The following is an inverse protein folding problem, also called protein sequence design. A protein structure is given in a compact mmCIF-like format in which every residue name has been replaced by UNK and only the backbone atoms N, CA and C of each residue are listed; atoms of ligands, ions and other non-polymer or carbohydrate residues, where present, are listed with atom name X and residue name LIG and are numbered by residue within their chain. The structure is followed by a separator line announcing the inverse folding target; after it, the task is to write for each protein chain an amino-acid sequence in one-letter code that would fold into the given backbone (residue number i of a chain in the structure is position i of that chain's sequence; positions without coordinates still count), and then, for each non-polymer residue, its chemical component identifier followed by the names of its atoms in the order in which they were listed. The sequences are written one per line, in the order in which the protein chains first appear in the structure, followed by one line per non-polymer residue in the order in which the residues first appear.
data_IF_842907563069
#
_entry.id   IF_842907563069
#
_cell.length_a   1.000
_cell.length_b   1.000
_cell.length_c   1.000
_cell.angle_alpha   90.00
_cell.angle_beta   90.00
_cell.angle_gamma   90.00
#
_symmetry.space_group_name_H-M   'P 1'
#
loop_
_entity.id
_entity.type
_entity.pdbx_description
1 polymer ?
#
# COMPACT_ATOMS: atom_id res chain seq x y z
N UNK A 1 -6.07 26.18 9.48
CA UNK A 1 -6.67 24.42 10.12
C UNK A 1 -8.02 24.40 8.71
N UNK A 2 -7.82 23.78 7.19
CA UNK A 2 -9.16 23.82 6.70
C UNK A 2 -9.47 22.47 6.67
N UNK A 3 -10.49 21.94 7.85
CA UNK A 3 -11.33 20.84 7.42
C UNK A 3 -12.29 20.86 6.07
N UNK A 4 -12.07 20.09 5.13
CA UNK A 4 -12.73 19.98 4.10
C UNK A 4 -13.73 19.17 4.24
N UNK A 5 -15.16 19.23 4.87
CA UNK A 5 -16.07 18.08 5.08
C UNK A 5 -17.20 18.13 4.01
N UNK A 6 -17.28 16.96 3.31
CA UNK A 6 -17.65 16.40 2.41
C UNK A 6 -18.28 14.86 3.22
N UNK A 7 -19.32 15.27 4.18
CA UNK A 7 -19.68 13.98 4.95
C UNK A 7 -20.84 13.25 3.71
N UNK A 8 -20.36 12.24 3.30
CA UNK A 8 -21.00 11.20 2.74
C UNK A 8 -20.79 9.73 3.49
N UNK A 9 -21.69 9.26 4.19
CA UNK A 9 -21.84 8.08 5.08
C UNK A 9 -21.27 6.91 3.79
N UNK A 10 -20.21 6.38 4.36
CA UNK A 10 -19.27 5.36 3.51
C UNK A 10 -20.00 3.93 3.17
N UNK A 11 -20.63 3.38 2.38
CA UNK A 11 -21.29 2.30 1.91
C UNK A 11 -20.41 1.06 2.29
N UNK A 12 -19.57 1.56 1.99
CA UNK A 12 -18.36 0.16 2.15
C UNK A 12 -17.51 -0.16 3.18
N UNK A 13 -17.19 0.63 4.42
CA UNK A 13 -16.41 0.67 5.43
C UNK A 13 -14.72 0.69 5.48
N UNK A 14 -14.94 1.00 3.80
CA UNK A 14 -13.52 1.55 3.36
C UNK A 14 -13.22 2.83 3.66
N UNK A 15 -12.05 3.49 4.77
CA UNK A 15 -11.32 5.08 4.67
C UNK A 15 -10.27 5.20 4.43
N UNK A 16 -9.64 5.94 3.58
CA UNK A 16 -8.42 6.72 3.47
C UNK A 16 -7.98 7.95 4.10
N UNK A 17 -7.19 7.44 5.15
CA UNK A 17 -6.55 8.81 5.46
C UNK A 17 -5.69 9.53 5.50
N UNK A 18 -5.61 10.61 4.91
CA UNK A 18 -3.59 11.61 4.49
C UNK A 18 -3.71 12.66 6.00
N UNK A 19 -2.71 11.92 6.17
CA UNK A 19 -2.38 12.90 7.52
C UNK A 19 -0.97 13.50 7.41
N UNK A 20 -1.11 15.21 6.87
CA UNK A 20 0.22 16.05 7.29
C UNK A 20 0.66 15.73 8.41
N UNK A 21 2.29 15.87 8.16
CA UNK A 21 2.92 15.72 10.04
C UNK A 21 4.28 16.64 9.44
N UNK A 22 4.79 17.66 10.37
CA UNK A 22 6.12 18.14 10.57
C UNK A 22 6.80 17.31 11.76
N UNK A 23 8.12 16.49 11.04
CA UNK A 23 9.00 16.10 11.81
C UNK A 23 9.99 16.79 12.17
N UNK A 24 10.70 16.19 13.14
CA UNK A 24 12.15 17.02 13.93
C UNK A 24 12.85 15.75 14.19
N UNK A 25 14.51 15.89 14.03
CA UNK A 25 15.24 15.74 15.27
C UNK A 25 15.30 14.29 15.14
N UNK A 26 15.32 13.40 13.73
CA UNK A 26 15.74 12.08 13.55
C UNK A 26 17.08 12.35 12.42
N UNK A 27 18.18 11.51 12.47
CA UNK A 27 19.15 11.48 11.90
C UNK A 27 19.79 9.84 11.60
N UNK A 28 20.29 9.04 10.82
CA UNK A 28 20.44 7.99 10.52
C UNK A 28 19.33 7.16 9.58
N UNK A 29 19.43 5.52 10.17
CA UNK A 29 18.92 4.60 9.34
C UNK A 29 17.31 4.14 9.71
N UNK A 30 16.71 4.63 8.07
CA UNK A 30 14.99 4.35 9.40
C UNK A 30 14.04 3.69 7.96
N UNK A 31 13.46 2.88 8.08
CA UNK A 31 12.36 2.78 7.52
C UNK A 31 11.25 3.42 8.34
N UNK A 32 10.41 4.93 7.88
CA UNK A 32 9.96 6.09 8.16
C UNK A 32 8.57 5.19 8.63
N UNK A 33 8.11 3.84 8.14
CA UNK A 33 6.75 3.39 8.57
C UNK A 33 6.70 2.93 9.97
N UNK A 34 8.13 2.73 10.34
CA UNK A 34 8.18 2.57 11.79
C UNK A 34 7.43 3.66 12.78
N UNK A 35 8.38 4.55 12.20
CA UNK A 35 7.92 6.40 13.41
C UNK A 35 6.08 6.38 12.96
N UNK A 36 6.44 6.22 11.77
CA UNK A 36 4.52 6.51 12.21
C UNK A 36 3.27 5.46 12.81
N UNK A 37 3.64 4.15 12.18
CA UNK A 37 3.28 3.44 13.63
C UNK A 37 3.50 3.51 15.18
N UNK A 38 4.85 3.77 15.07
CA UNK A 38 4.78 4.56 16.61
C UNK A 38 4.44 6.08 16.94
N UNK A 39 4.14 6.63 16.06
CA UNK A 39 3.19 7.91 16.36
C UNK A 39 2.09 7.50 16.50
N UNK A 40 1.29 6.56 15.42
CA UNK A 40 -0.16 6.18 15.88
C UNK A 40 -0.51 5.59 17.48
N UNK A 41 0.23 4.41 17.73
CA UNK A 41 0.42 3.84 18.70
C UNK A 41 0.13 4.92 19.72
N UNK A 42 0.98 5.56 20.30
CA UNK A 42 0.90 6.88 21.19
C UNK A 42 -0.27 7.65 20.80
N UNK A 43 0.06 8.24 19.87
CA UNK A 43 -2.18 9.23 19.86
C UNK A 43 -2.95 8.32 20.00
N UNK A 44 -3.13 6.67 19.64
CA UNK A 44 -4.27 6.22 20.23
C UNK A 44 -3.46 4.89 20.46
N UNK A 45 -3.90 4.28 21.69
CA UNK A 45 -3.10 2.77 21.77
C UNK A 45 -3.63 1.96 21.40
N UNK A 46 -5.21 1.61 21.61
CA UNK A 46 -5.59 0.84 21.10
C UNK A 46 -5.86 0.17 19.56
N UNK A 47 -4.57 1.27 18.99
CA UNK A 47 -4.43 0.70 17.30
C UNK A 47 -3.39 -0.54 17.74
N UNK A 48 -2.44 -0.66 18.80
CA UNK A 48 -1.46 -1.47 19.31
C UNK A 48 -1.75 -2.80 18.41
N UNK A 49 -3.17 -3.13 18.98
CA UNK A 49 -4.19 -4.95 18.67
C UNK A 49 -3.89 -5.21 17.20
N UNK A 50 -4.31 -4.19 16.44
CA UNK A 50 -3.98 -3.95 15.22
C UNK A 50 -3.09 -4.01 14.41
N UNK A 51 -1.56 -3.35 14.50
CA UNK A 51 -0.42 -3.86 14.50
C UNK A 51 0.11 -5.01 14.72
N UNK A 52 -0.91 -5.42 15.74
CA UNK A 52 0.06 -6.99 15.90
C UNK A 52 -0.43 -7.77 14.82
N UNK A 53 0.65 -9.41 14.28
CA UNK A 53 0.70 -10.19 13.47
C UNK A 53 -1.06 -10.42 13.73
N UNK A 54 -1.44 -10.77 12.28
CA UNK A 54 -2.83 -11.74 12.33
C UNK A 54 -2.56 -13.19 12.58
N UNK A 55 -3.46 -13.57 13.47
CA UNK A 55 -3.72 -14.89 13.97
C UNK A 55 -4.13 -15.41 12.89
N UNK A 56 -4.35 -16.82 12.24
CA UNK A 56 -4.78 -17.78 10.89
C UNK A 56 -4.92 -16.72 9.84
N UNK A 57 -6.44 -16.95 9.13
CA UNK A 57 -6.75 -16.41 8.09
C UNK A 57 -6.80 -15.02 7.95
N UNK A 58 -7.28 -14.57 9.68
CA UNK A 58 -7.84 -12.98 9.26
C UNK A 58 -7.04 -12.01 8.40
N UNK A 59 -7.30 -11.13 7.27
CA UNK A 59 -6.70 -10.10 6.85
C UNK A 59 -6.34 -8.68 7.73
N UNK A 60 -5.31 -8.48 7.61
CA UNK A 60 -5.16 -7.32 8.38
C UNK A 60 -6.01 -6.06 7.76
N UNK A 61 -6.87 -5.52 8.34
CA UNK A 61 -7.89 -4.05 7.74
C UNK A 61 -7.03 -3.03 8.44
N UNK A 62 -5.53 -2.98 8.33
CA UNK A 62 -5.15 -1.86 8.60
C UNK A 62 -4.21 -1.49 7.58
N UNK A 63 -3.64 -0.54 6.98
CA UNK A 63 -2.39 -0.34 6.53
C UNK A 63 -1.90 1.44 6.65
N UNK A 64 -0.94 1.57 6.95
CA UNK A 64 0.02 2.57 6.66
C UNK A 64 1.25 2.73 6.33
N UNK A 65 1.71 4.06 5.50
CA UNK A 65 2.64 4.54 4.71
C UNK A 65 3.62 4.55 5.56
N UNK A 66 4.94 4.65 4.58
CA UNK A 66 6.06 5.19 5.52
C UNK A 66 5.33 7.26 5.34
N UNK A 67 6.69 8.24 5.81
CA UNK A 67 6.32 9.13 5.19
C UNK A 67 7.01 9.11 3.66
N UNK A 68 6.19 10.37 3.18
CA UNK A 68 6.43 10.98 1.81
C UNK A 68 6.71 12.55 2.31
N UNK A 69 7.31 13.13 0.94
CA UNK A 69 7.64 14.79 1.20
C UNK A 69 7.30 15.05 -0.41
N UNK A 70 6.83 15.86 -0.46
CA UNK A 70 6.78 16.34 -2.22
C UNK A 70 7.81 17.77 -2.43
N UNK A 71 8.06 17.24 -3.32
CA UNK A 71 9.45 18.47 -3.83
C UNK A 71 8.64 18.63 -5.70
N UNK A 72 7.91 20.03 -5.48
CA UNK A 72 7.28 20.04 -6.37
C UNK A 72 6.79 19.13 -7.03
N UNK A 73 6.22 18.78 -7.96
CA UNK A 73 5.50 17.72 -8.53
C UNK A 73 5.95 15.85 -8.40
N UNK A 74 6.95 16.03 -8.22
CA UNK A 74 7.49 14.63 -7.63
C UNK A 74 7.09 14.54 -5.88
N UNK A 75 6.55 12.76 -5.69
CA UNK A 75 6.63 12.57 -4.29
C UNK A 75 7.92 11.24 -4.12
N UNK A 76 8.34 11.63 -3.01
CA UNK A 76 9.26 11.26 -2.51
C UNK A 76 9.21 10.06 -1.13
N UNK A 77 9.18 8.92 -1.57
CA UNK A 77 9.04 7.67 -0.13
C UNK A 77 9.89 8.11 0.44
N UNK A 78 10.05 8.39 1.96
CA UNK A 78 11.41 8.03 2.87
C UNK A 78 11.90 7.05 3.51
N UNK A 79 12.63 6.42 3.50
CA UNK A 79 12.92 5.17 3.58
C UNK A 79 14.84 5.17 3.34
N UNK A 80 15.25 4.29 4.14
CA UNK A 80 16.53 4.03 4.06
C UNK A 80 16.96 2.41 3.02
N UNK A 81 17.79 2.30 2.25
CA UNK A 81 18.09 1.50 1.23
C UNK A 81 19.49 1.51 1.00
N UNK A 82 20.19 -0.10 0.95
CA UNK A 82 21.20 0.01 0.33
C UNK A 82 20.98 -0.79 -1.31
N UNK A 83 21.98 -0.85 -1.64
CA UNK A 83 22.69 -2.11 -2.74
C UNK A 83 23.25 -3.46 -2.27
N UNK A 84 22.54 -4.34 -2.17
CA UNK A 84 23.03 -5.79 -1.44
C UNK A 84 23.03 -6.22 -2.47
N UNK A 85 24.23 -7.58 -2.58
CA UNK A 85 24.07 -8.89 -3.16
C UNK A 85 23.83 -9.94 -2.22
N UNK A 86 23.46 -10.88 -2.90
CA UNK A 86 22.68 -12.18 -2.07
C UNK A 86 23.14 -12.99 -2.90
N UNK A 87 24.33 -13.50 -1.74
CA UNK A 87 25.23 -14.94 -2.36
C UNK A 87 24.31 -15.99 -1.43
N UNK A 88 24.51 -17.44 -1.65
CA UNK A 88 23.81 -18.37 -1.02
C UNK A 88 23.79 -18.48 0.35
N UNK A 89 25.04 -17.70 0.79
CA UNK A 89 25.04 -17.76 2.68
C UNK A 89 25.16 -16.54 3.04
N UNK A 90 25.44 -15.47 2.35
CA UNK A 90 25.79 -14.26 2.61
C UNK A 90 25.32 -13.02 1.84
N UNK A 91 24.16 -12.25 2.59
CA UNK A 91 24.17 -11.00 2.18
C UNK A 91 25.23 -9.59 2.60
N UNK A 92 26.03 -9.42 1.36
CA UNK A 92 27.08 -8.36 1.27
C UNK A 92 26.14 -7.06 0.40
N UNK A 93 26.08 -6.14 1.82
CA UNK A 93 25.85 -4.96 0.87
C UNK A 93 26.72 -4.29 0.69
N UNK A 94 26.59 -3.68 -0.96
CA UNK A 94 28.00 -3.15 -1.67
C UNK A 94 28.50 -1.34 -1.47
N UNK A 95 27.24 -0.84 -0.58
CA UNK A 95 27.36 0.31 0.16
C UNK A 95 26.63 0.61 1.28
N UNK A 96 27.10 1.34 2.08
CA UNK A 96 26.29 2.12 3.28
C UNK A 96 24.44 2.49 2.98
N UNK A 97 24.05 2.02 3.66
CA UNK A 97 22.61 2.76 3.66
C UNK A 97 22.47 3.70 3.39
N UNK A 98 21.53 4.53 2.79
CA UNK A 98 20.92 5.79 2.80
C UNK A 98 20.44 6.26 4.08
N UNK A 99 21.36 7.08 4.42
CA UNK A 99 20.99 8.15 5.66
C UNK A 99 20.13 8.93 5.73
N UNK A 100 19.14 9.29 6.23
CA UNK A 100 17.86 10.06 5.82
C UNK A 100 18.15 11.23 7.23
N UNK A 101 17.37 12.15 6.93
CA UNK A 101 17.49 13.42 8.32
C UNK A 101 15.65 13.88 8.00
N UNK A 102 15.35 13.80 8.71
CA UNK A 102 14.14 13.74 9.03
C UNK A 102 13.96 14.88 10.01
N UNK A 103 13.44 16.40 8.67
CA UNK A 103 13.61 18.28 9.32
C UNK A 103 12.64 18.37 8.46
N UNK A 104 11.29 18.53 8.59
CA UNK A 104 10.66 19.70 8.05
C UNK A 104 9.18 19.03 7.80
N UNK A 105 8.22 19.57 6.71
CA UNK A 105 7.21 18.68 6.41
C UNK A 105 7.00 17.76 5.60
N UNK A 106 6.06 16.64 6.07
CA UNK A 106 5.51 15.77 5.52
C UNK A 106 4.89 14.76 5.50
N UNK A 107 4.05 14.10 4.51
CA UNK A 107 2.70 13.22 4.94
C UNK A 107 2.38 12.27 4.97
N UNK A 108 1.90 11.02 5.91
CA UNK A 108 1.49 9.87 5.23
C UNK A 108 -0.11 9.05 5.27
N UNK A 109 -0.49 7.79 4.74
CA UNK A 109 -1.79 7.46 4.62
C UNK A 109 -1.61 6.48 5.75
N UNK A 110 -3.25 6.61 6.06
CA UNK A 110 -3.54 5.42 6.92
C UNK A 110 -4.85 4.71 6.46
N UNK A 111 -5.08 3.85 5.96
CA UNK A 111 -6.04 3.07 4.76
C UNK A 111 -6.89 1.91 5.99
N UNK A 112 -7.77 2.00 6.48
CA UNK A 112 -8.56 1.02 7.25
C UNK A 112 -9.99 0.17 6.57
N UNK A 113 -10.65 -0.55 6.98
CA UNK A 113 -11.84 -0.88 6.73
C UNK A 113 -12.36 -1.29 8.19
N UNK A 114 -13.49 0.06 8.49
CA UNK A 114 -13.94 0.31 10.06
C UNK A 114 -14.74 -1.20 10.08
N UNK A 115 -13.90 -1.88 11.20
CA UNK A 115 -14.63 -3.13 11.73
C UNK A 115 -14.26 -3.07 13.28
N UNK A 116 -14.39 -2.30 13.97
CA UNK A 116 -14.71 -1.81 15.21
C UNK A 116 -13.33 -0.32 15.45
N UNK A 117 -12.75 0.00 14.86
CA UNK A 117 -12.63 0.83 14.82
C UNK A 117 -12.77 2.22 13.67
N UNK A 118 -13.53 2.99 13.68
CA UNK A 118 -14.00 4.30 12.90
C UNK A 118 -12.55 4.84 12.48
N UNK A 119 -12.75 5.52 11.16
CA UNK A 119 -11.57 6.72 10.74
C UNK A 119 -11.62 8.00 11.23
N UNK A 120 -13.10 8.22 12.28
CA UNK A 120 -13.12 9.34 12.68
C UNK A 120 -12.69 9.58 14.44
N UNK A 121 -12.68 8.36 14.76
CA UNK A 121 -11.47 7.90 16.11
C UNK A 121 -10.39 7.99 15.87
N UNK A 122 -9.82 7.72 14.91
CA UNK A 122 -8.20 8.11 14.24
C UNK A 122 -8.12 9.62 14.24
N UNK A 123 -8.78 10.12 13.51
CA UNK A 123 -9.06 11.61 12.91
C UNK A 123 -8.75 12.19 14.13
N UNK A 124 -10.08 12.45 15.37
CA UNK A 124 -10.08 12.65 16.56
C UNK A 124 -8.85 12.55 17.64
N UNK A 125 -8.14 11.73 17.24
CA UNK A 125 -6.79 11.53 17.94
C UNK A 125 -5.57 12.01 17.57
N UNK A 126 -5.43 12.40 16.40
CA UNK A 126 -4.75 12.75 15.45
C UNK A 126 -4.42 14.22 15.56
N UNK A 127 -5.89 14.95 15.84
CA UNK A 127 -6.13 16.45 15.98
C UNK A 127 -5.32 17.17 16.60
N UNK A 128 -4.61 18.11 15.92
CA UNK A 128 -3.86 19.14 17.41
C UNK A 128 -2.54 18.17 18.15
N UNK A 129 -2.47 16.74 17.44
CA UNK A 129 -1.52 15.94 18.27
C UNK A 129 -0.03 16.59 18.12
N UNK A 130 0.36 17.04 19.14
CA UNK A 130 1.84 16.95 19.38
C UNK A 130 2.73 16.61 20.36
N UNK A 131 3.80 15.82 19.88
CA UNK A 131 4.46 15.17 20.89
C UNK A 131 6.45 15.23 20.66
N UNK A 132 7.04 15.17 21.44
CA UNK A 132 8.48 14.63 21.43
C UNK A 132 8.61 14.00 22.37
N UNK A 133 9.04 12.53 21.31
CA UNK A 133 9.11 10.94 22.43
C UNK A 133 10.88 10.35 21.44
N UNK A 134 11.60 9.67 22.78
CA UNK A 134 12.44 8.86 22.32
C UNK A 134 11.85 7.70 21.36
N UNK A 135 12.86 8.00 19.63
CA UNK A 135 12.80 6.99 18.60
C UNK A 135 14.35 6.77 18.48
N UNK A 136 14.63 5.40 18.52
CA UNK A 136 15.83 5.24 18.33
C UNK A 136 16.52 5.98 18.92
N UNK A 137 17.19 5.74 20.06
CA UNK A 137 18.20 6.34 20.65
C UNK A 137 17.92 8.27 20.41
N UNK A 138 16.93 8.91 19.55
CA UNK A 138 16.78 10.21 19.42
C UNK A 138 15.66 10.72 19.83
N UNK A 139 15.96 11.78 20.01
CA UNK A 139 14.59 12.50 20.20
C UNK A 139 14.20 13.30 19.16
N UNK A 140 12.65 12.86 18.77
CA UNK A 140 12.28 13.04 17.52
C UNK A 140 10.91 14.09 18.10
N UNK A 141 10.38 14.69 17.53
CA UNK A 141 9.24 15.58 17.50
C UNK A 141 8.54 15.27 16.55
N UNK A 142 6.80 15.49 16.98
CA UNK A 142 6.23 15.23 15.89
C UNK A 142 4.92 16.51 15.78
N UNK A 143 4.32 16.69 15.14
CA UNK A 143 3.79 17.87 14.91
C UNK A 143 2.11 17.42 13.54
N UNK A 144 0.70 17.32 14.33
CA UNK A 144 0.07 17.10 13.22
C UNK A 144 -0.72 18.35 12.43
N UNK A 145 -0.43 18.45 11.08
CA UNK A 145 -0.48 20.18 10.45
C UNK A 145 -1.98 19.77 9.61
N UNK A 146 -2.32 18.86 9.07
CA UNK A 146 -3.79 18.37 8.33
C UNK A 146 -3.98 16.79 8.54
N UNK A 147 -5.82 16.77 8.31
CA UNK A 147 -5.96 15.66 8.09
C UNK A 147 -7.26 15.28 7.08
N UNK A 148 -6.97 14.91 6.22
CA UNK A 148 -7.81 14.91 5.32
C UNK A 148 -8.63 13.31 4.64
N UNK A 149 -10.29 13.07 5.34
CA UNK A 149 -10.39 11.84 5.04
C UNK A 149 -11.30 11.61 3.51
N UNK A 150 -10.20 10.83 2.24
CA UNK A 150 -10.92 10.67 1.21
C UNK A 150 -11.71 9.31 0.93
N UNK A 151 -12.95 8.80 0.16
CA UNK A 151 -13.40 7.76 0.10
C UNK A 151 -13.17 7.23 -1.44
N UNK A 152 -12.37 6.08 -0.73
CA UNK A 152 -11.66 5.47 -1.88
C UNK A 152 -12.36 4.67 -2.69
N UNK A 153 -13.42 4.77 -3.03
CA UNK A 153 -14.39 3.85 -4.15
C UNK A 153 -14.70 5.09 -4.81
N UNK A 154 -15.14 6.49 -5.01
CA UNK A 154 -15.04 7.09 -6.06
C UNK A 154 -14.36 7.19 -7.04
N UNK A 155 -12.89 7.61 -6.56
CA UNK A 155 -11.58 7.21 -7.48
C UNK A 155 -11.17 5.98 -8.09
N UNK A 156 -11.45 5.12 -7.36
CA UNK A 156 -11.85 3.79 -8.01
C UNK A 156 -12.62 3.73 -9.39
N UNK A 157 -13.64 3.52 -8.81
CA UNK A 157 -14.63 3.55 -10.02
C UNK A 157 -14.13 4.36 -11.33
N UNK A 158 -13.66 5.76 -11.26
CA UNK A 158 -13.43 6.36 -12.25
C UNK A 158 -11.87 6.06 -12.57
N UNK A 159 -11.00 5.36 -12.16
CA UNK A 159 -9.55 4.94 -12.43
C UNK A 159 -10.02 2.89 -13.33
N UNK A 160 -11.24 2.55 -12.70
CA UNK A 160 -11.85 1.75 -13.59
C UNK A 160 -11.70 1.60 -14.53
N UNK A 161 -12.97 2.80 -15.21
CA UNK A 161 -13.22 3.34 -16.30
C UNK A 161 -12.63 3.67 -17.40
N UNK A 162 -11.62 4.52 -16.73
CA UNK A 162 -10.05 5.00 -17.59
C UNK A 162 -9.35 3.61 -18.00
N UNK A 163 -9.28 2.72 -16.84
CA UNK A 163 -8.45 1.55 -17.57
C UNK A 163 -8.86 0.75 -18.47
N UNK A 164 -10.24 0.73 -18.54
CA UNK A 164 -10.82 0.06 -19.74
C UNK A 164 -11.00 0.89 -20.92
N UNK A 165 -11.06 2.29 -21.13
CA UNK A 165 -10.98 3.13 -21.87
C UNK A 165 -9.68 2.75 -22.52
N UNK A 166 -8.65 3.10 -22.01
CA UNK A 166 -7.01 2.98 -22.05
C UNK A 166 -6.65 1.64 -22.43
N UNK A 167 -6.98 0.33 -22.04
CA UNK A 167 -6.62 -1.12 -22.40
C UNK A 167 -5.91 -1.18 -21.35
N UNK A 168 -5.22 0.17 -20.46
CA UNK A 168 -4.05 -0.53 -19.53
C UNK A 168 -4.20 0.29 -18.49
N UNK A 169 -3.28 -0.52 -17.70
CA UNK A 169 -3.16 0.11 -15.93
C UNK A 169 -1.39 0.62 -16.18
N UNK A 170 -1.42 1.15 -15.22
CA UNK A 170 -0.28 1.59 -14.87
C UNK A 170 -0.41 1.40 -12.79
N UNK A 171 0.30 0.19 -12.26
CA UNK A 171 0.74 0.02 -10.52
C UNK A 171 1.84 0.42 -10.60
N UNK A 172 2.02 2.01 -9.62
CA UNK A 172 2.84 2.43 -8.95
C UNK A 172 3.22 2.11 -7.79
N UNK A 173 4.15 1.32 -7.62
CA UNK A 173 4.42 0.88 -5.70
C UNK A 173 5.34 2.24 -5.31
N UNK A 174 4.29 3.31 -4.95
CA UNK A 174 4.87 4.17 -3.54
C UNK A 174 4.95 3.84 -2.35
N UNK A 175 5.18 2.71 -2.09
CA UNK A 175 6.13 2.34 -0.86
C UNK A 175 7.08 0.88 -0.95
N UNK A 176 7.71 0.71 -0.80
CA UNK A 176 8.40 -0.36 -0.90
C UNK A 176 7.51 -1.77 -1.29
N UNK A 177 7.33 -2.94 -1.90
CA UNK A 177 6.41 -3.92 -1.96
C UNK A 177 6.57 -5.05 -1.08
N UNK A 178 6.47 -6.36 -0.63
CA UNK A 178 6.82 -7.06 -0.32
C UNK A 178 5.82 -8.38 -0.76
N UNK A 179 5.84 -8.92 -2.12
CA UNK A 179 4.77 -9.96 -2.70
C UNK A 179 5.00 -11.18 -2.00
N UNK A 180 4.06 -11.64 -2.04
CA UNK A 180 3.91 -13.18 -2.23
C UNK A 180 3.17 -14.33 -3.33
N UNK A 181 3.54 -15.50 -3.49
CA UNK A 181 2.60 -16.07 -4.80
C UNK A 181 1.76 -16.67 -4.02
N UNK A 182 0.89 -16.28 -4.38
CA UNK A 182 -0.87 -17.01 -3.74
C UNK A 182 -1.06 -18.36 -4.07
N UNK A 183 -0.37 -19.01 -4.86
CA UNK A 183 -0.92 -20.56 -5.33
C UNK A 183 0.31 -21.27 -4.46
N UNK A 184 1.85 -20.40 -4.15
CA UNK A 184 2.58 -21.46 -3.59
C UNK A 184 2.32 -22.04 -2.21
N UNK A 185 2.35 -23.30 -2.01
CA UNK A 185 2.04 -23.69 -0.73
C UNK A 185 3.00 -23.21 0.38
N UNK A 186 4.34 -23.05 0.05
CA UNK A 186 5.34 -22.11 0.83
C UNK A 186 4.86 -20.90 1.01
N UNK A 187 3.93 -20.45 1.87
CA UNK A 187 3.37 -19.29 2.30
C UNK A 187 4.78 -17.65 2.78
N UNK A 188 5.78 -18.18 3.28
CA UNK A 188 6.63 -17.38 3.80
C UNK A 188 7.13 -17.25 2.60
N UNK A 189 7.64 -17.63 1.50
CA UNK A 189 8.53 -17.21 0.12
C UNK A 189 7.94 -15.72 -0.43
N UNK A 190 8.83 -15.18 -0.61
CA UNK A 190 8.71 -13.85 -1.12
C UNK A 190 8.82 -13.63 -2.64
N UNK A 191 7.98 -12.95 -3.53
CA UNK A 191 8.58 -13.02 -4.75
C UNK A 191 8.26 -11.57 -5.11
N UNK A 192 9.34 -11.43 -6.53
CA UNK A 192 9.77 -10.30 -6.77
C UNK A 192 9.13 -10.46 -8.08
N UNK A 193 8.46 -11.06 -8.66
CA UNK A 193 7.75 -11.19 -9.77
C UNK A 193 6.19 -10.53 -9.50
N UNK A 194 6.19 -9.17 -10.47
CA UNK A 194 5.06 -7.96 -10.15
C UNK A 194 3.85 -9.07 -11.19
N UNK A 195 3.19 -10.04 -11.15
CA UNK A 195 2.25 -10.20 -12.00
C UNK A 195 0.79 -9.76 -11.16
N UNK A 196 0.06 -10.11 -11.89
CA UNK A 196 -1.35 -9.07 -11.96
C UNK A 196 -1.77 -10.08 -10.53
N UNK A 197 -1.99 -11.46 -10.61
CA UNK A 197 -2.18 -12.54 -9.68
C UNK A 197 -1.38 -12.16 -8.40
N UNK A 198 -0.01 -11.92 -8.14
CA UNK A 198 0.55 -11.63 -7.11
C UNK A 198 0.34 -10.23 -6.84
N UNK A 199 0.38 -9.36 -7.12
CA UNK A 199 -0.15 -8.00 -7.00
C UNK A 199 -1.14 -8.13 -6.17
N UNK A 200 -2.15 -8.50 -6.96
CA UNK A 200 -3.49 -7.78 -6.49
C UNK A 200 -4.30 -9.43 -5.60
N UNK A 201 -3.58 -10.03 -5.12
CA UNK A 201 -3.80 -11.58 -4.49
C UNK A 201 -4.56 -10.49 -2.97
N UNK A 202 -3.60 -9.73 -2.34
CA UNK A 202 -4.32 -9.59 -0.84
C UNK A 202 -5.44 -8.84 -0.87
N UNK A 203 -5.60 -7.99 -1.99
CA UNK A 203 -7.28 -6.85 -2.02
C UNK A 203 -8.23 -8.20 -2.41
N UNK A 204 -8.11 -9.18 -3.47
CA UNK A 204 -9.39 -9.82 -3.26
C UNK A 204 -9.29 -11.13 -2.50
N UNK A 205 -8.10 -11.03 -1.51
CA UNK A 205 -8.55 -12.14 -0.55
C UNK A 205 -9.23 -10.98 0.43
N UNK A 206 -9.14 -9.89 0.74
CA UNK A 206 -9.28 -9.41 1.61
C UNK A 206 -10.97 -9.17 1.37
N UNK A 207 -11.35 -8.76 0.51
CA UNK A 207 -12.87 -8.49 -0.34
C UNK A 207 -13.38 -9.69 -0.32
N UNK A 208 -12.74 -10.86 -0.70
CA UNK A 208 -13.83 -12.17 -0.33
C UNK A 208 -14.50 -11.87 1.22
N UNK A 209 -12.79 -11.91 2.06
CA UNK A 209 -13.25 -12.30 3.36
C UNK A 209 -14.22 -11.49 3.75
N UNK A 210 -14.38 -10.29 3.57
CA UNK A 210 -15.03 -9.32 3.78
C UNK A 210 -16.70 -9.56 3.67
N UNK A 211 -16.65 -10.03 2.42
CA UNK A 211 -18.02 -10.57 1.58
C UNK A 211 -18.53 -12.12 2.09
N UNK A 212 -18.64 -12.27 3.48
CA UNK A 212 -19.02 -13.16 4.15
C UNK A 212 -17.96 -14.76 4.07
N UNK A 213 -16.63 -14.33 3.90
CA UNK A 213 -15.42 -15.35 4.50
C UNK A 213 -14.94 -16.21 2.94
N UNK A 214 -14.00 -16.86 3.11
CA UNK A 214 -13.21 -17.00 1.57
C UNK A 214 -13.52 -18.39 1.59
N UNK A 215 -14.03 -18.60 -0.04
CA UNK A 215 -14.16 -20.45 -0.46
C UNK A 215 -13.06 -20.77 -1.65
N UNK A 216 -12.21 -21.60 -1.22
CA UNK A 216 -11.14 -21.58 -1.83
C UNK A 216 -11.09 -21.84 -3.61
N UNK A 217 -12.10 -22.54 -3.69
CA UNK A 217 -12.22 -22.52 -5.29
C UNK A 217 -12.79 -20.74 -5.95
N UNK A 218 -13.66 -19.84 -5.33
CA UNK A 218 -13.87 -18.99 -5.36
C UNK A 218 -12.49 -17.49 -5.97
N UNK A 219 -11.81 -18.24 -4.12
CA UNK A 219 -10.20 -16.88 -4.09
C UNK A 219 -9.71 -17.49 -5.46
N UNK A 220 -9.06 -18.72 -5.90
CA UNK A 220 -8.51 -19.21 -6.82
C UNK A 220 -8.88 -18.59 -8.19
N UNK A 221 -10.43 -18.95 -8.64
CA UNK A 221 -11.02 -18.13 -9.35
C UNK A 221 -10.76 -16.75 -10.06
N UNK A 222 -11.13 -16.09 -9.02
CA UNK A 222 -10.83 -14.26 -8.60
C UNK A 222 -9.52 -13.94 -9.08
N UNK A 223 -8.24 -14.63 -8.82
CA UNK A 223 -6.95 -14.40 -9.03
C UNK A 223 -6.82 -15.05 -10.70
N UNK A 224 -7.35 -15.87 -10.69
CA UNK A 224 -7.09 -16.27 -12.28
C UNK A 224 -7.83 -15.11 -13.43
N UNK A 225 -9.21 -14.59 -12.87
CA UNK A 225 -9.57 -13.28 -13.69
C UNK A 225 -9.25 -12.36 -13.60
N UNK A 226 -8.20 -12.07 -12.42
CA UNK A 226 -7.44 -10.80 -12.37
C UNK A 226 -5.70 -11.01 -13.13
N UNK A 227 -5.54 -12.51 -13.19
CA UNK A 227 -4.32 -12.54 -14.67
C UNK A 227 -4.31 -13.15 -16.18
N UNK A 228 -5.91 -12.89 -15.81
CA UNK A 228 -6.15 -13.41 -17.20
C UNK A 228 -6.13 -12.44 -18.03
N UNK A 229 -7.13 -11.18 -17.14
CA UNK A 229 -7.69 -9.80 -17.87
C UNK A 229 -6.26 -9.15 -17.96
N UNK A 230 -5.11 -9.01 -17.15
CA UNK A 230 -3.92 -8.56 -17.53
C UNK A 230 -2.56 -8.95 -17.95
N UNK A 231 -2.32 -8.64 -18.69
CA UNK A 231 -0.79 -9.21 -19.62
C UNK A 231 0.49 -8.22 -19.37
N UNK A 232 1.00 -8.36 -18.64
CA UNK A 232 2.66 -7.81 -18.32
C UNK A 232 3.24 -7.54 -19.85
N UNK A 233 3.88 -6.17 -19.84
CA UNK A 233 4.18 -5.69 -20.29
C UNK A 233 5.87 -6.08 -20.40
N UNK A 234 6.67 -5.74 -21.34
CA UNK A 234 8.46 -6.70 -21.22
C UNK A 234 8.99 -5.02 -20.52
N UNK A 235 8.52 -4.09 -20.36
CA UNK A 235 8.89 -2.92 -19.90
C UNK A 235 8.88 -3.48 -18.09
N UNK A 236 8.38 -4.46 -17.49
CA UNK A 236 8.61 -5.15 -16.08
C UNK A 236 9.66 -4.97 -15.67
N UNK A 237 10.55 -5.62 -16.18
CA UNK A 237 11.74 -5.65 -15.87
C UNK A 237 13.10 -4.45 -15.74
N UNK A 238 12.50 -3.51 -16.58
CA UNK A 238 13.08 -2.17 -16.25
C UNK A 238 12.75 -1.33 -15.17
N UNK A 239 11.40 -1.22 -15.06
CA UNK A 239 10.76 -0.52 -14.24
C UNK A 239 10.58 -0.70 -12.90
N UNK A 240 10.26 -2.39 -12.56
CA UNK A 240 10.33 -2.76 -11.22
C UNK A 240 11.89 -3.59 -10.89
N UNK A 241 12.00 -3.01 -9.81
CA UNK A 241 13.40 -2.87 -9.15
C UNK A 241 13.52 -3.50 -8.16
N UNK A 242 14.46 -4.52 -7.44
CA UNK A 242 14.55 -5.30 -6.07
C UNK A 242 15.66 -3.83 -5.75
N UNK A 243 14.81 -3.42 -4.06
CA UNK A 243 15.74 -2.78 -3.30
C UNK A 243 15.95 -3.33 -1.99
N UNK A 244 17.24 -2.78 -1.41
CA UNK A 244 17.81 -3.35 -0.34
C UNK A 244 17.00 -2.45 1.48
N UNK A 245 15.68 -3.08 1.99
CA UNK A 245 15.08 -1.83 2.95
C UNK A 245 15.70 -2.36 4.18
N UNK A 246 16.48 -0.79 5.20
CA UNK A 246 16.67 -0.82 5.94
C UNK A 246 14.98 -1.00 7.20
N UNK A 247 14.94 -2.14 7.30
CA UNK A 247 13.17 -1.65 7.99
C UNK A 247 13.67 -2.29 9.70
N UNK A 248 14.28 -3.24 10.15
CA UNK A 248 15.26 -3.48 11.14
C UNK A 248 16.83 -3.73 11.19
N UNK A 249 17.39 -3.98 12.46
CA UNK A 249 18.68 -4.63 11.81
C UNK A 249 19.13 -5.45 10.66
N UNK A 250 18.50 -5.81 9.77
CA UNK A 250 18.47 -6.55 8.40
C UNK A 250 17.75 -6.04 7.62
N UNK A 251 18.71 -5.63 6.25
CA UNK A 251 17.85 -5.71 5.28
C UNK A 251 16.72 -6.60 4.63
N UNK A 252 15.48 -5.99 4.12
CA UNK A 252 14.91 -7.00 3.83
C UNK A 252 14.42 -6.44 1.90
N UNK A 253 15.19 -7.74 0.98
CA UNK A 253 14.77 -6.89 -0.07
C UNK A 253 13.15 -6.76 -0.38
N UNK A 254 12.71 -5.97 -1.51
CA UNK A 254 11.36 -5.39 -1.52
C UNK A 254 11.35 -5.12 -2.99
N UNK A 255 9.99 -4.68 -3.59
CA UNK A 255 10.27 -4.31 -5.24
C UNK A 255 9.61 -3.05 -5.28
N UNK A 256 10.43 -1.99 -5.70
CA UNK A 256 10.06 -0.46 -6.21
C UNK A 256 9.93 -0.01 -7.56
N UNK A 257 9.44 0.72 -7.46
CA UNK A 257 9.08 1.30 -9.18
C UNK A 257 7.88 1.24 -9.72
N UNK A 258 7.36 0.99 -11.08
CA UNK A 258 6.31 0.49 -11.33
C UNK A 258 6.09 -0.69 -11.85
N UNK A 259 4.77 -1.03 -12.53
CA UNK A 259 4.34 -1.90 -13.38
C UNK A 259 3.34 -1.64 -14.26
N UNK A 260 3.27 -1.91 -15.70
CA UNK A 260 2.31 -1.64 -16.76
C UNK A 260 1.71 -2.65 -16.85
N UNK A 261 0.32 -2.73 -17.48
CA UNK A 261 -0.04 -4.28 -17.63
C UNK A 261 -1.17 -3.49 -18.37
N UNK A 262 -1.40 -4.62 -19.86
CA UNK A 262 -2.39 -4.13 -21.16
C UNK A 262 -3.52 -5.21 -20.60
N UNK A 263 -4.66 -4.74 -21.07
CA UNK A 263 -5.91 -5.53 -20.52
C UNK A 263 -5.85 -6.59 -21.74
N UNK A 264 -6.44 -7.47 -21.62
CA UNK A 264 -6.91 -8.60 -22.49
C UNK A 264 -8.49 -8.32 -23.40
N UNK A 265 -8.72 -7.45 -24.21
CA UNK A 265 -9.76 -6.98 -24.34
C UNK A 265 -10.69 -8.03 -24.85
N UNK A 266 -10.43 -9.45 -25.46
CA UNK A 266 -11.14 -10.74 -25.61
C UNK A 266 -11.69 -10.99 -24.36
N UNK A 267 -11.03 -10.97 -23.17
CA UNK A 267 -11.40 -12.02 -22.34
C UNK A 267 -12.06 -10.80 -21.25
N UNK A 268 -11.55 -9.46 -21.75
CA UNK A 268 -12.84 -8.36 -20.92
C UNK A 268 -14.19 -8.92 -21.35
N UNK A 269 -14.54 -8.82 -23.11
CA UNK A 269 -15.55 -9.36 -23.54
C UNK A 269 -16.27 -10.18 -23.39
N UNK A 270 -15.26 -11.54 -22.95
CA UNK A 270 -15.88 -12.56 -22.09
C UNK A 270 -16.34 -12.56 -20.85
N UNK A 271 -15.78 -11.86 -19.71
CA UNK A 271 -16.16 -11.58 -18.48
C UNK A 271 -17.66 -10.77 -18.50
N UNK A 272 -17.84 -9.55 -19.69
CA UNK A 272 -19.25 -8.86 -19.68
C UNK A 272 -20.06 -10.26 -20.14
N UNK A 273 -20.31 -10.97 -21.09
CA UNK A 273 -20.91 -12.14 -21.99
C UNK A 273 -21.45 -13.18 -20.56
N UNK A 274 -20.16 -13.10 -18.93
CA UNK A 274 -20.59 -13.78 -18.31
C UNK A 274 -21.77 -12.87 -17.35
N UNK A 275 -21.84 -11.97 -17.45
CA UNK A 275 -22.73 -11.27 -16.85
C UNK A 275 -21.71 -10.31 -15.43
N UNK A 276 -20.71 -10.00 -16.02
CA UNK A 276 -19.51 -9.50 -14.65
C UNK A 276 -19.70 -7.92 -14.77
N UNK A 277 -20.55 -7.18 -14.68
CA UNK A 277 -20.13 -5.74 -14.47
C UNK A 277 -18.13 -5.35 -14.29
N UNK A 278 -17.78 -5.34 -15.06
CA UNK A 278 -15.95 -5.32 -15.04
C UNK A 278 -15.41 -4.16 -14.40
N UNK A 279 -16.16 -2.79 -14.59
CA UNK A 279 -16.34 -1.81 -14.05
C UNK A 279 -16.20 -1.84 -12.78
N UNK A 280 -16.68 -2.10 -12.36
CA UNK A 280 -17.44 -2.24 -10.89
C UNK A 280 -16.62 -3.36 -9.93
N UNK A 281 -16.67 -4.69 -10.96
CA UNK A 281 -15.73 -5.60 -10.37
C UNK A 281 -14.45 -5.01 -9.82
N UNK A 282 -13.72 -4.28 -10.88
CA UNK A 282 -12.22 -4.02 -11.12
C UNK A 282 -11.98 -3.05 -10.35
N UNK A 283 -13.27 -1.52 -10.11
CA UNK A 283 -13.28 -0.38 -9.20
C UNK A 283 -12.77 -1.02 -7.97
N UNK A 284 -13.68 -1.98 -7.49
CA UNK A 284 -13.62 -2.92 -5.83
C UNK A 284 -12.08 -3.55 -5.90
N UNK A 285 -11.57 -4.21 -6.60
CA UNK A 285 -10.47 -4.72 -6.54
C UNK A 285 -8.89 -3.44 -6.07
N UNK A 286 -9.60 -2.51 -6.87
CA UNK A 286 -8.38 -1.18 -6.91
C UNK A 286 -8.38 -0.47 -5.91
N UNK A 287 -9.79 0.02 -5.07
CA UNK A 287 -10.13 0.43 -3.77
C UNK A 287 -9.66 0.31 -3.20
N UNK A 288 -9.82 -1.54 -2.88
CA UNK A 288 -9.28 -2.63 -1.63
C UNK A 288 -7.68 -2.39 -1.81
N UNK A 289 -6.72 -2.40 -3.25
CA UNK A 289 -5.28 -2.14 -3.42
C UNK A 289 -4.77 -0.99 -2.71
N UNK A 290 -5.71 0.21 -3.21
CA UNK A 290 -5.03 1.68 -3.10
C UNK A 290 -5.50 1.84 -1.32
N UNK A 291 -6.30 1.27 -0.66
CA UNK A 291 -6.68 1.79 0.74
C UNK A 291 -6.11 0.59 1.67
N UNK A 292 -6.05 -0.75 1.45
CA UNK A 292 -5.24 -1.72 2.15
C UNK A 292 -3.85 -2.00 1.69
N UNK A 293 -3.61 -1.75 0.81
CA UNK A 293 -2.68 -1.74 0.38
C UNK A 293 -2.29 -3.28 -0.42
N UNK A 294 -1.03 -3.50 -0.79
CA UNK A 294 -1.17 -4.71 -1.41
C UNK A 294 0.58 -5.71 -1.22
N UNK A 295 0.24 -6.81 -0.92
CA UNK A 295 1.51 -7.57 -0.55
C UNK A 295 1.34 -7.73 1.52
N UNK A 296 2.55 -8.02 1.24
CA UNK A 296 2.70 -8.13 3.12
C UNK A 296 3.13 -7.19 3.76
N UNK A 297 3.41 -6.87 5.11
CA UNK A 297 3.93 -5.69 5.62
C UNK A 297 3.14 -4.63 5.62
N UNK A 298 2.00 -4.77 5.45
CA UNK A 298 0.97 -3.71 5.17
C UNK A 298 0.65 -2.45 6.61
N UNK A 299 0.96 -3.39 7.68
CA UNK A 299 0.68 -2.39 9.05
C UNK A 299 1.97 -2.44 9.22
N UNK A 300 3.03 -1.95 8.22
CA UNK A 300 4.07 -1.55 8.98
C UNK A 300 5.03 -0.66 7.82
N UNK A 301 4.17 -0.34 6.94
CA UNK A 301 4.26 0.80 5.76
C UNK A 301 4.50 0.25 4.40
N UNK A 302 4.80 -1.08 4.23
CA UNK A 302 4.90 -1.65 3.01
C UNK A 302 3.51 -1.67 2.41
N UNK A 303 3.67 -1.44 0.91
CA UNK A 303 2.88 -2.11 -0.10
C UNK A 303 1.65 -1.28 -0.26
N UNK A 304 1.83 -0.01 -0.10
CA UNK A 304 1.19 1.22 -1.24
C UNK A 304 1.35 1.24 -2.40
N UNK A 305 0.09 1.43 -3.03
CA UNK A 305 0.24 1.62 -4.54
C UNK A 305 -0.86 2.84 -4.93
N UNK A 306 -0.56 3.38 -5.88
CA UNK A 306 -1.29 4.21 -7.06
C UNK A 306 -1.40 3.48 -8.27
N UNK A 307 -2.57 3.25 -8.76
CA UNK A 307 -3.47 2.93 -9.66
C UNK A 307 -3.67 3.51 -10.68
N UNK A 308 -3.19 4.10 -11.22
CA UNK A 308 -3.54 5.15 -13.09
C UNK A 308 -3.58 4.23 -14.06
N UNK A 309 -4.77 4.80 -15.26
CA UNK A 309 -4.40 4.78 -16.62
C UNK A 309 -3.27 4.46 -17.24
N UNK A 310 -3.09 3.42 -18.22
CA UNK A 310 -2.14 4.21 -19.22
C UNK A 310 -2.00 5.10 -20.15
N UNK A 311 -1.48 6.71 -20.27
CA UNK A 311 -1.70 7.21 -21.18
C UNK A 311 -1.73 6.90 -22.54
N UNK A 312 -2.37 7.07 -23.49
CA UNK A 312 -2.37 6.36 -24.91
C UNK A 312 -0.83 6.95 -25.53
N UNK A 313 0.39 6.57 -26.05
CA UNK A 313 1.02 7.03 -26.48
C UNK A 313 0.73 8.04 -27.92
N UNK A 314 0.73 9.28 -27.63
CA UNK A 314 0.42 10.03 -29.02
C UNK A 314 1.45 9.62 -29.79
#
# INVERSE_FOLDING_TARGET
MRLLYGWCVLPSGLALIRVGVRVSGFYGYLYTGRLVKSLLIRAYPQLEDWFKPSKGPVPKLIHITPLYKSRGDKVECIYSYADCKSSRKLIKCVESPTIIELNGDYYFYIGLYESGIKGLDIVSKLLNYVECFEFIKQRVCVEIESIEVVNPLIPAGDIARRVIESKGVKVVFSSPVLLRDPLKTRRRQKTFIPSPMNVFAVPIYTKLYLAGGIKKGVYRRELLRVHRLFNETYTVFKTARVKWIYYTDKPVPALVGYVNYRLDIDYLKHLEEQGINVEDWLGNIMAYAMTLGVGTGRATGFGHVEIKPIQAST
#
